data_IF_526756730963
#
_entry.id   IF_526756730963
#
_cell.length_a   1.000
_cell.length_b   1.000
_cell.length_c   1.000
_cell.angle_alpha   90.00
_cell.angle_beta   90.00
_cell.angle_gamma   90.00
#
_symmetry.space_group_name_H-M   'P 1'
#
loop_
_entity.id
_entity.type
_entity.pdbx_description
1 polymer ?
#
# COMPACT_ATOMS: atom_id res chain seq x y z
N UNK A 1 -2.95 5.97 -10.32
CA UNK A 1 -2.81 4.37 -10.21
C UNK A 1 -0.98 4.18 -10.02
N UNK A 2 0.07 4.57 -11.02
CA UNK A 2 1.14 4.30 -10.86
C UNK A 2 1.76 4.72 -9.25
N UNK A 3 1.63 6.16 -8.69
CA UNK A 3 2.30 5.92 -7.76
C UNK A 3 2.00 5.01 -6.49
N UNK A 4 0.73 4.50 -6.48
CA UNK A 4 -0.19 3.84 -5.44
C UNK A 4 0.73 2.56 -5.70
N UNK A 5 1.41 1.69 -6.88
CA UNK A 5 1.90 1.10 -7.13
C UNK A 5 3.38 0.95 -6.70
N UNK A 6 4.07 2.26 -7.02
CA UNK A 6 5.81 2.47 -6.60
C UNK A 6 5.79 2.22 -4.92
N UNK A 7 4.69 3.13 -4.12
CA UNK A 7 4.14 2.97 -2.61
C UNK A 7 4.51 1.55 -2.60
N UNK A 8 3.45 0.22 -2.86
CA UNK A 8 3.60 -1.12 -2.26
C UNK A 8 4.91 -1.52 -2.65
N UNK A 9 5.17 -0.80 -3.90
CA UNK A 9 7.10 -1.64 -4.37
C UNK A 9 7.61 -0.96 -2.83
N UNK A 10 7.94 0.13 -2.88
CA UNK A 10 8.66 0.40 -1.59
C UNK A 10 8.51 -0.02 -0.65
N UNK A 11 6.86 -0.11 0.33
CA UNK A 11 6.69 -0.95 1.36
C UNK A 11 7.11 -2.51 1.56
N UNK A 12 6.95 -2.86 0.24
CA UNK A 12 7.41 -4.98 0.14
C UNK A 12 9.07 -4.44 0.41
N UNK A 13 9.61 -3.88 -0.03
CA UNK A 13 10.96 -4.01 -0.31
C UNK A 13 11.59 -3.65 0.49
N UNK A 14 11.15 -2.81 1.70
CA UNK A 14 11.84 -2.27 2.97
C UNK A 14 11.31 -2.66 3.74
N UNK A 15 10.48 -3.86 3.74
CA UNK A 15 10.11 -4.70 4.85
C UNK A 15 11.10 -5.64 5.86
N UNK A 16 12.14 -6.18 5.35
CA UNK A 16 13.26 -6.35 5.55
C UNK A 16 14.09 -5.68 6.81
N UNK A 17 14.15 -4.58 6.19
CA UNK A 17 15.04 -3.48 6.86
C UNK A 17 14.09 -2.67 8.39
N UNK A 18 12.86 -2.86 8.00
CA UNK A 18 11.45 -2.22 9.17
C UNK A 18 11.66 -3.57 10.09
N UNK A 19 11.93 -5.26 9.74
CA UNK A 19 11.78 -5.87 10.39
C UNK A 19 13.10 -6.48 10.92
N UNK A 20 13.74 -5.34 10.80
CA UNK A 20 15.38 -5.36 11.36
C UNK A 20 16.32 -6.95 11.19
N UNK A 21 15.55 -7.17 10.03
CA UNK A 21 16.23 -8.71 9.42
C UNK A 21 17.86 -8.42 8.68
N UNK A 22 17.84 -6.74 8.06
CA UNK A 22 18.75 -6.63 7.73
C UNK A 22 18.94 -4.59 7.47
N UNK A 23 20.27 -4.34 7.47
CA UNK A 23 20.68 -2.83 7.79
C UNK A 23 20.05 -1.89 6.39
N UNK A 24 20.09 -2.50 5.20
CA UNK A 24 19.70 -1.93 4.09
C UNK A 24 18.87 -2.69 2.99
N UNK A 25 17.87 -1.95 2.31
CA UNK A 25 16.98 -2.96 1.97
C UNK A 25 17.93 -3.70 0.15
N UNK A 26 18.66 -3.29 -0.04
CA UNK A 26 19.45 -4.15 -1.03
C UNK A 26 20.26 -5.57 -0.15
N UNK A 27 20.78 -5.65 0.62
CA UNK A 27 21.11 -6.80 1.62
C UNK A 27 20.44 -7.94 1.56
N UNK A 28 18.79 -7.83 1.23
CA UNK A 28 18.09 -8.96 1.29
C UNK A 28 18.33 -9.59 -0.02
N UNK A 29 19.27 -10.60 -0.63
CA UNK A 29 19.34 -11.26 -1.71
C UNK A 29 18.38 -11.70 -2.29
N UNK A 30 16.73 -12.25 -1.40
CA UNK A 30 15.62 -12.34 -2.05
C UNK A 30 14.66 -11.22 -2.73
N UNK A 31 14.56 -10.49 -2.31
CA UNK A 31 14.21 -9.11 -2.73
C UNK A 31 14.73 -8.55 -4.17
N UNK A 32 13.46 -8.09 -4.67
CA UNK A 32 13.73 -7.09 -6.26
C UNK A 32 14.27 -5.81 -5.90
N UNK A 33 14.61 -5.38 -4.83
CA UNK A 33 15.28 -4.07 -4.18
C UNK A 33 16.60 -3.91 -4.81
N UNK A 34 17.49 -5.03 -5.04
CA UNK A 34 18.57 -4.88 -6.12
C UNK A 34 18.20 -4.60 -7.50
N UNK A 35 17.49 -5.66 -8.23
CA UNK A 35 17.01 -5.15 -9.45
C UNK A 35 16.30 -3.53 -9.55
N UNK A 36 15.54 -3.14 -8.78
CA UNK A 36 15.11 -1.54 -9.07
C UNK A 36 16.25 -0.86 -8.55
N UNK A 37 17.27 -1.39 -7.79
CA UNK A 37 18.63 -0.24 -8.05
C UNK A 37 19.84 -0.01 -8.59
N UNK A 38 19.55 -1.02 -9.91
CA UNK A 38 20.05 -1.42 -10.93
C UNK A 38 21.47 -2.13 -10.45
N UNK A 39 21.58 -2.62 -8.93
CA UNK A 39 22.84 -3.29 -8.74
C UNK A 39 23.15 -4.60 -9.09
N UNK A 40 22.16 -5.38 -9.28
CA UNK A 40 21.71 -6.72 -9.84
C UNK A 40 20.40 -7.17 -10.78
N UNK A 41 21.38 -7.90 -12.31
CA UNK A 41 20.08 -8.24 -13.32
C UNK A 41 19.37 -9.21 -12.33
N UNK A 42 18.08 -9.33 -12.35
CA UNK A 42 17.84 -10.53 -12.64
C UNK A 42 16.17 -10.97 -13.74
N UNK A 43 16.63 -12.04 -14.79
CA UNK A 43 15.33 -12.40 -15.68
C UNK A 43 14.25 -12.86 -15.00
N UNK A 44 14.31 -12.92 -14.05
CA UNK A 44 12.96 -13.36 -13.70
C UNK A 44 11.48 -12.16 -13.49
N UNK A 45 12.37 -11.03 -13.60
CA UNK A 45 11.87 -9.33 -12.84
C UNK A 45 11.52 -9.04 -14.55
N UNK A 46 10.37 -8.28 -14.84
CA UNK A 46 10.22 -7.46 -15.49
C UNK A 46 9.51 -5.89 -15.20
N UNK A 47 10.45 -4.83 -15.41
CA UNK A 47 9.91 -3.57 -14.87
C UNK A 47 9.02 -3.49 -15.28
N UNK A 48 8.13 -2.89 -14.46
CA UNK A 48 6.73 -2.18 -14.77
C UNK A 48 7.13 -0.63 -15.71
N UNK A 49 5.94 -0.65 -16.13
CA UNK A 49 6.20 1.05 -16.88
C UNK A 49 6.18 2.04 -15.91
N UNK A 50 5.45 2.39 -14.85
CA UNK A 50 5.62 3.23 -13.97
C UNK A 50 7.21 3.17 -13.01
N UNK A 51 7.88 2.37 -13.19
CA UNK A 51 8.92 2.23 -12.94
C UNK A 51 10.07 2.96 -14.22
N UNK A 52 9.59 2.31 -15.53
CA UNK A 52 10.30 2.89 -16.72
C UNK A 52 10.26 3.91 -16.78
N UNK A 53 9.07 4.53 -16.37
CA UNK A 53 8.86 6.29 -16.23
C UNK A 53 9.78 6.94 -15.77
N UNK A 54 10.54 6.86 -14.54
CA UNK A 54 11.34 7.26 -13.39
C UNK A 54 12.54 7.75 -14.49
N UNK A 55 12.98 7.56 -15.25
CA UNK A 55 14.11 8.07 -16.22
C UNK A 55 14.15 7.20 -17.81
N UNK A 56 15.12 8.28 -18.53
CA UNK A 56 15.08 7.81 -19.98
C UNK A 56 16.42 6.78 -19.91
N UNK A 57 17.21 6.51 -18.72
CA UNK A 57 18.10 5.22 -19.18
C UNK A 57 18.70 4.60 -17.95
N UNK A 58 18.68 3.56 -17.42
CA UNK A 58 19.08 2.57 -16.28
C UNK A 58 19.89 3.24 -15.22
N UNK A 59 20.44 4.03 -15.16
CA UNK A 59 20.98 4.75 -14.34
C UNK A 59 20.58 5.88 -13.78
N UNK A 60 19.67 6.81 -14.64
CA UNK A 60 18.51 7.88 -14.56
C UNK A 60 17.41 7.12 -13.43
N UNK A 61 17.13 5.85 -13.77
CA UNK A 61 15.65 5.09 -13.27
C UNK A 61 16.32 4.92 -11.64
N UNK A 62 17.52 4.35 -12.06
CA UNK A 62 18.36 3.79 -10.39
C UNK A 62 18.42 4.95 -9.51
N UNK A 63 18.81 5.97 -9.77
CA UNK A 63 19.01 6.88 -8.82
C UNK A 63 17.68 7.61 -8.35
N UNK A 64 16.53 7.50 -10.05
CA UNK A 64 15.34 8.10 -8.87
C UNK A 64 14.83 7.19 -7.76
N UNK A 65 14.99 5.97 -8.14
CA UNK A 65 14.16 5.01 -7.17
C UNK A 65 14.86 4.68 -6.30
N UNK A 66 16.20 4.91 -5.73
CA UNK A 66 17.06 5.23 -4.50
C UNK A 66 16.80 6.22 -3.66
N UNK A 67 16.33 7.60 -4.57
CA UNK A 67 15.70 8.57 -3.79
C UNK A 67 13.98 8.71 -3.08
N UNK A 68 13.70 7.53 -3.97
CA UNK A 68 12.27 7.16 -3.79
C UNK A 68 11.93 6.23 -2.08
N UNK A 69 12.97 5.03 -2.33
CA UNK A 69 12.97 4.20 -1.47
C UNK A 69 13.86 5.15 -0.52
N UNK A 70 14.66 5.91 -0.37
CA UNK A 70 15.21 6.58 1.13
C UNK A 70 14.07 7.64 1.42
N UNK A 71 13.28 7.82 0.96
CA UNK A 71 11.92 8.38 1.64
C UNK A 71 11.06 7.95 2.29
N UNK A 72 11.34 6.35 2.37
CA UNK A 72 10.74 5.56 3.24
C UNK A 72 9.48 5.72 2.91
N UNK A 73 8.55 4.79 4.18
CA UNK A 73 7.08 4.47 4.07
C UNK A 73 6.48 5.70 5.09
N UNK A 74 6.07 6.60 4.96
CA UNK A 74 4.93 6.88 5.67
C UNK A 74 4.15 6.31 7.17
N UNK A 75 3.78 6.97 8.53
CA UNK A 75 3.11 6.25 8.80
C UNK A 75 1.38 5.85 8.32
N UNK A 76 1.09 7.20 7.34
CA UNK A 76 -0.11 7.25 7.28
C UNK A 76 -0.26 6.07 5.96
N UNK A 77 0.67 5.97 5.21
CA UNK A 77 0.81 5.26 4.23
C UNK A 77 0.36 3.81 4.73
N UNK A 78 1.79 3.77 5.82
CA UNK A 78 1.90 2.38 6.08
C UNK A 78 0.40 1.43 6.54
N UNK A 79 -0.10 2.69 7.53
CA UNK A 79 -1.98 2.33 8.05
C UNK A 79 -2.31 1.89 7.18
N UNK A 80 -2.70 3.01 5.70
CA UNK A 80 -2.92 2.59 4.70
C UNK A 80 -3.35 1.64 3.86
N UNK A 81 -1.81 1.13 3.65
CA UNK A 81 -1.82 -0.56 2.95
C UNK A 81 -2.04 -1.35 4.26
N UNK A 82 -1.37 -1.44 5.43
CA UNK A 82 -2.18 -2.37 6.07
C UNK A 82 -3.36 -2.57 6.10
N UNK A 83 -4.69 -1.84 6.08
CA UNK A 83 -5.70 -1.71 6.33
C UNK A 83 -6.34 -2.23 5.18
N UNK A 84 -5.77 -1.66 4.03
CA UNK A 84 -6.68 -2.47 2.31
C UNK A 84 -6.04 -4.11 2.55
N UNK A 85 -5.10 -4.16 2.91
CA UNK A 85 -4.56 -5.70 2.69
C UNK A 85 -4.94 -6.50 4.10
N UNK A 86 -5.43 -5.73 4.73
CA UNK A 86 -6.13 -6.54 6.15
C UNK A 86 -7.58 -6.66 5.70
N UNK A 87 -8.80 -5.96 4.75
CA UNK A 87 -9.81 -5.96 4.52
C UNK A 87 -9.72 -6.50 2.91
N UNK A 88 -8.86 -7.14 2.20
CA UNK A 88 -8.39 -7.30 0.61
C UNK A 88 -9.39 -6.32 0.04
N UNK A 89 -8.42 -5.14 0.49
CA UNK A 89 -9.59 -4.23 -0.86
C UNK A 89 -8.54 -3.12 -1.53
N UNK A 90 -9.21 -2.76 -2.87
CA UNK A 90 -8.25 -2.56 -3.44
C UNK A 90 -7.68 -0.24 -2.95
N UNK A 91 -6.31 -0.66 -3.17
CA UNK A 91 -5.75 0.91 -2.46
C UNK A 91 -5.30 2.01 -3.92
N UNK A 92 -5.88 2.57 -3.81
CA UNK A 92 -5.71 3.53 -4.87
C UNK A 92 -6.93 4.54 -4.77
N UNK A 93 -6.74 5.59 -5.80
CA UNK A 93 -7.58 6.68 -6.31
C UNK A 93 -9.36 6.06 -6.51
N UNK A 94 -10.17 6.71 -6.15
CA UNK A 94 -11.88 6.46 -6.08
C UNK A 94 -12.57 5.76 -7.41
N UNK A 95 -11.59 6.40 -8.34
CA UNK A 95 -12.28 5.77 -9.95
C UNK A 95 -11.44 4.27 -10.32
N UNK A 96 -10.51 4.16 -9.32
CA UNK A 96 -9.87 3.12 -9.84
C UNK A 96 -10.92 1.69 -8.81
N UNK A 97 -10.73 2.36 -7.33
CA UNK A 97 -11.42 1.34 -6.75
C UNK A 97 -13.07 1.41 -7.13
N UNK A 98 -13.62 1.74 -8.06
CA UNK A 98 -15.04 1.77 -8.47
C UNK A 98 -14.69 0.78 -9.73
N UNK A 99 -14.17 1.03 -10.30
CA UNK A 99 -13.55 0.34 -11.67
C UNK A 99 -13.22 -1.27 -11.01
N UNK A 100 -12.62 -1.52 -9.94
CA UNK A 100 -12.13 -2.74 -9.28
C UNK A 100 -13.55 -3.05 -8.53
N UNK A 101 -14.09 -2.41 -8.40
CA UNK A 101 -15.56 -3.21 -7.55
C UNK A 101 -16.39 -3.64 -8.80
N UNK A 102 -16.90 -3.07 -9.76
CA UNK A 102 -17.51 -3.42 -11.10
C UNK A 102 -16.75 -4.83 -11.29
N UNK A 103 -15.30 -4.66 -11.82
CA UNK A 103 -14.97 -6.06 -12.46
C UNK A 103 -14.86 -7.19 -11.73
N UNK A 104 -14.97 -7.35 -10.77
CA UNK A 104 -14.77 -8.13 -9.69
C UNK A 104 -16.06 -8.58 -9.41
N UNK A 105 -16.79 -7.37 -8.75
CA UNK A 105 -18.19 -7.44 -8.56
C UNK A 105 -18.11 -7.73 -7.00
N UNK A 106 -17.11 -7.15 -6.30
CA UNK A 106 -16.98 -7.58 -5.12
C UNK A 106 -16.80 -5.28 -4.48
N UNK A 107 -16.91 -5.47 -2.96
CA UNK A 107 -16.45 -4.29 -2.49
C UNK A 107 -14.81 -4.51 -2.42
N UNK A 108 -14.46 -2.91 -3.18
CA UNK A 108 -13.02 -2.82 -3.23
C UNK A 108 -12.82 -1.52 -2.18
N UNK A 109 -13.34 -0.75 -1.57
CA UNK A 109 -12.91 0.46 -0.59
C UNK A 109 -13.01 0.13 1.04
N UNK A 110 -12.12 0.05 1.46
CA UNK A 110 -12.07 -0.02 3.12
C UNK A 110 -12.96 0.08 4.34
N UNK A 111 -13.88 -0.73 4.74
CA UNK A 111 -14.76 -0.05 5.19
C UNK A 111 -14.65 -0.01 6.98
N UNK A 112 -15.17 1.06 7.65
CA UNK A 112 -15.26 1.16 8.96
C UNK A 112 -14.84 -0.28 10.07
N UNK A 113 -13.72 -0.42 10.75
CA UNK A 113 -14.26 -1.87 11.79
C UNK A 113 -14.95 -1.40 12.64
N UNK A 114 -15.73 -2.34 13.20
CA UNK A 114 -16.71 -2.43 14.61
C UNK A 114 -18.07 -2.63 14.13
N UNK A 115 -18.58 -2.93 15.34
CA UNK A 115 -20.25 -3.21 14.83
C UNK A 115 -20.63 -1.28 15.09
N UNK A 116 -21.89 -1.81 13.80
CA UNK A 116 -22.41 -0.93 13.66
C UNK A 116 -23.24 -0.34 15.41
N UNK A 117 -23.16 0.70 15.50
CA UNK A 117 -23.83 1.87 16.70
C UNK A 117 -25.21 1.82 16.31
N UNK A 118 -26.51 1.06 16.88
CA UNK A 118 -27.62 1.41 16.52
C UNK A 118 -27.84 2.54 16.98
N UNK A 119 -28.35 3.46 16.25
CA UNK A 119 -29.08 4.43 16.21
C UNK A 119 -30.10 4.39 16.97
N UNK A 120 -29.95 5.31 18.18
CA UNK A 120 -30.88 5.21 19.73
C UNK A 120 -32.29 6.31 19.25
N UNK A 121 -33.15 6.09 19.01
CA UNK A 121 -34.13 6.71 18.84
C UNK A 121 -34.96 7.41 19.95
N UNK A 122 -35.36 8.28 19.84
CA UNK A 122 -35.83 9.35 21.10
C UNK A 122 -37.12 8.60 21.69
N UNK A 123 -37.79 7.41 21.46
CA UNK A 123 -38.45 6.74 22.40
C UNK A 123 -37.27 5.56 23.25
N UNK A 124 -36.41 4.90 23.05
CA UNK A 124 -35.54 4.20 23.36
C UNK A 124 -34.98 5.17 24.44
N UNK A 125 -34.56 6.07 24.77
CA UNK A 125 -33.60 7.59 25.36
C UNK A 125 -35.08 7.52 26.21
N UNK A 126 -35.95 7.65 25.73
CA UNK A 126 -37.35 7.58 27.23
C UNK A 126 -37.91 6.83 27.68
N UNK A 127 -37.28 5.71 27.09
CA UNK A 127 -37.46 4.11 27.80
C UNK A 127 -36.09 3.94 29.00
N UNK A 128 -35.20 4.01 28.29
CA UNK A 128 -34.19 3.96 29.25
C UNK A 128 -34.01 4.54 30.51
N UNK A 129 -34.83 6.33 30.46
CA UNK A 129 -34.62 7.52 31.46
C UNK A 129 -35.49 6.90 32.68
N UNK A 130 -36.44 6.03 31.93
CA UNK A 130 -37.44 4.69 33.25
C UNK A 130 -36.58 4.00 34.00
N UNK A 131 -35.70 3.46 34.00
CA UNK A 131 -35.01 2.23 34.04
C UNK A 131 -33.99 2.61 35.56
N UNK A 132 -33.99 3.81 35.58
CA UNK A 132 -32.88 4.80 36.68
C UNK A 132 -33.58 4.85 38.27
#
# INVERSE_FOLDING_TARGET
MERYLLMIHRYIELNPLRAAMTTAAEDDQWSSARFSLGIAADPTLSPHPAYLALGADPACRATSYRQWLNQGVTDDELHAIRLHLQQERALGHPRFQAMAARTLNRRACVQPSGRRKKSVTAEQRSSNGYLT
#
